data_IF_180585601670
#
_entry.id   IF_180585601670
#
_cell.length_a   1.000
_cell.length_b   1.000
_cell.length_c   1.000
_cell.angle_alpha   90.00
_cell.angle_beta   90.00
_cell.angle_gamma   90.00
#
_symmetry.space_group_name_H-M   'P 1'
#
loop_
_entity.id
_entity.type
_entity.pdbx_description
1 polymer ?
#
# COMPACT_ATOMS: atom_id res chain seq x y z
N UNK A 1 21.05 -9.78 6.54
CA UNK A 1 21.83 -10.61 7.80
C UNK A 1 22.76 -11.22 6.88
N UNK A 2 23.77 -11.44 7.19
CA UNK A 2 25.09 -11.91 5.66
C UNK A 2 26.09 -12.92 7.14
N UNK A 3 26.67 -14.01 6.29
CA UNK A 3 27.75 -14.77 6.61
C UNK A 3 29.03 -13.97 6.56
N UNK A 4 29.70 -13.48 7.79
CA UNK A 4 31.08 -12.57 7.69
C UNK A 4 31.88 -13.74 7.43
N UNK A 5 32.91 -13.29 6.30
CA UNK A 5 34.42 -14.20 6.25
C UNK A 5 35.25 -13.16 6.98
N UNK A 6 36.20 -13.99 7.82
CA UNK A 6 37.13 -13.29 8.57
C UNK A 6 38.69 -14.39 7.98
N UNK A 7 39.70 -13.36 7.55
CA UNK A 7 40.98 -13.68 7.45
C UNK A 7 41.19 -14.77 6.04
N UNK A 8 42.35 -15.05 5.50
CA UNK A 8 42.90 -15.73 4.62
C UNK A 8 42.40 -17.15 4.69
N UNK A 9 42.05 -17.53 5.33
CA UNK A 9 41.66 -19.03 6.04
C UNK A 9 40.25 -19.39 5.86
N UNK A 10 39.45 -18.41 4.70
CA UNK A 10 37.99 -18.84 4.50
C UNK A 10 37.32 -18.88 5.41
N UNK A 11 37.24 -18.95 7.03
CA UNK A 11 36.14 -18.52 7.97
C UNK A 11 34.95 -18.50 7.62
N UNK A 12 33.43 -18.14 7.75
CA UNK A 12 32.81 -17.75 7.86
C UNK A 12 31.63 -17.65 8.82
N UNK A 13 31.11 -16.89 9.90
CA UNK A 13 30.33 -17.06 10.84
C UNK A 13 29.04 -16.25 10.71
N UNK A 14 28.12 -16.57 11.22
CA UNK A 14 26.82 -16.04 11.29
C UNK A 14 26.05 -14.82 11.73
N UNK A 15 26.42 -13.58 11.61
CA UNK A 15 25.40 -12.68 12.35
C UNK A 15 24.17 -12.33 12.07
N UNK A 16 23.29 -12.22 12.80
CA UNK A 16 22.04 -11.92 13.07
C UNK A 16 21.93 -10.24 13.83
N UNK A 17 21.21 -9.51 12.70
CA UNK A 17 20.40 -7.92 13.24
C UNK A 17 19.97 -8.65 13.97
N UNK A 18 19.61 -7.65 15.12
CA UNK A 18 18.56 -8.20 16.13
C UNK A 18 18.07 -7.04 16.53
N UNK A 19 16.53 -6.03 16.12
CA UNK A 19 16.15 -4.79 17.01
C UNK A 19 15.98 -5.11 18.12
N UNK A 20 16.21 -4.23 19.45
CA UNK A 20 15.48 -4.37 20.54
C UNK A 20 15.12 -3.01 20.94
N UNK A 21 13.97 -2.46 20.90
CA UNK A 21 13.61 -1.01 20.82
C UNK A 21 14.09 -0.11 19.69
N UNK A 22 14.82 1.16 20.15
CA UNK A 22 15.22 1.43 19.21
C UNK A 22 16.56 1.41 18.76
N UNK A 23 17.43 0.38 19.54
CA UNK A 23 18.85 -0.02 19.32
C UNK A 23 18.68 -1.29 18.08
N UNK A 24 19.10 -1.29 16.80
CA UNK A 24 19.87 -2.31 16.31
C UNK A 24 21.57 -2.88 16.93
N UNK A 25 20.99 -4.56 17.38
CA UNK A 25 22.43 -5.23 17.92
C UNK A 25 22.54 -6.69 16.68
N UNK A 26 24.06 -6.27 16.87
CA UNK A 26 24.57 -7.56 16.14
C UNK A 26 24.59 -8.80 16.79
N UNK A 27 24.02 -9.88 16.46
CA UNK A 27 24.18 -11.42 17.51
C UNK A 27 24.70 -12.42 16.52
N UNK A 28 26.20 -13.24 17.20
CA UNK A 28 26.85 -13.62 16.56
C UNK A 28 26.39 -15.02 16.61
N UNK A 29 26.58 -16.19 15.79
CA UNK A 29 25.94 -17.67 16.13
C UNK A 29 26.77 -18.55 15.08
N UNK A 30 28.00 -18.03 14.93
CA UNK A 30 29.14 -18.62 14.87
C UNK A 30 29.24 -19.54 13.49
N UNK A 31 30.07 -20.51 12.97
CA UNK A 31 29.88 -21.50 11.94
C UNK A 31 28.88 -22.65 11.75
N UNK A 32 29.06 -23.35 12.94
CA UNK A 32 28.11 -24.73 13.34
C UNK A 32 26.86 -24.84 12.78
N UNK A 33 26.56 -26.05 13.72
CA UNK A 33 25.09 -25.91 13.10
C UNK A 33 24.12 -25.12 13.51
N UNK A 34 24.28 -24.11 14.65
CA UNK A 34 23.57 -23.13 14.95
C UNK A 34 23.53 -22.12 14.03
N UNK A 35 24.66 -21.74 14.05
CA UNK A 35 24.20 -20.27 12.42
C UNK A 35 23.67 -20.73 11.33
N UNK A 36 24.43 -22.31 11.37
CA UNK A 36 23.68 -22.89 9.64
C UNK A 36 22.04 -22.90 9.81
N UNK A 37 21.11 -23.16 10.96
CA UNK A 37 19.86 -23.30 11.49
C UNK A 37 19.24 -22.14 11.66
N UNK A 38 20.02 -20.73 11.77
CA UNK A 38 19.49 -19.29 11.72
C UNK A 38 19.44 -18.95 11.09
N UNK A 39 20.34 -19.22 9.98
CA UNK A 39 20.06 -18.79 8.23
C UNK A 39 19.06 -19.25 7.64
N UNK A 40 18.95 -20.15 7.77
CA UNK A 40 17.88 -21.51 7.34
C UNK A 40 16.41 -20.59 7.66
N UNK A 41 16.44 -20.15 9.27
CA UNK A 41 15.23 -19.44 9.79
C UNK A 41 14.85 -18.34 8.79
N UNK A 42 15.98 -17.41 8.82
CA UNK A 42 16.01 -16.36 8.09
C UNK A 42 15.72 -16.54 6.54
N UNK A 43 16.22 -17.42 5.92
CA UNK A 43 15.51 -17.49 4.66
C UNK A 43 14.14 -18.27 4.83
N UNK A 44 13.64 -18.52 5.47
CA UNK A 44 12.37 -19.04 5.76
C UNK A 44 11.58 -17.80 5.95
N UNK A 45 11.90 -17.43 7.09
CA UNK A 45 11.28 -15.78 6.90
C UNK A 45 11.35 -14.92 6.26
N UNK A 46 11.96 -14.82 5.01
CA UNK A 46 12.53 -14.02 4.06
C UNK A 46 11.55 -13.89 2.90
N UNK A 47 11.49 -15.74 2.60
CA UNK A 47 10.41 -16.02 2.06
C UNK A 47 9.26 -16.06 2.37
N UNK A 48 8.80 -16.01 3.34
CA UNK A 48 7.31 -16.03 3.95
C UNK A 48 6.84 -14.44 3.51
N UNK A 49 7.71 -13.31 3.97
CA UNK A 49 7.65 -11.97 3.96
C UNK A 49 7.16 -11.49 2.42
N UNK A 50 8.37 -12.27 1.85
CA UNK A 50 8.06 -11.98 -0.32
C UNK A 50 6.44 -12.32 -0.66
N UNK A 51 6.00 -13.46 -0.54
CA UNK A 51 4.61 -14.34 -0.90
C UNK A 51 3.68 -13.35 0.07
N UNK A 52 3.49 -13.13 1.32
CA UNK A 52 3.00 -12.24 1.89
C UNK A 52 2.48 -10.76 1.59
N UNK A 53 3.82 -10.28 0.87
CA UNK A 53 4.09 -9.25 0.10
C UNK A 53 3.34 -9.14 -1.04
N UNK A 54 3.91 -10.12 -2.20
CA UNK A 54 3.23 -10.20 -3.11
C UNK A 54 1.65 -10.84 -3.01
N UNK A 55 1.47 -11.29 -2.26
CA UNK A 55 -0.43 -11.40 -2.12
C UNK A 55 -0.98 -9.93 -1.50
N UNK A 56 -0.36 -9.60 -0.77
CA UNK A 56 -1.15 -7.83 -0.27
C UNK A 56 -1.12 -6.99 -1.89
N UNK A 57 -0.10 -7.21 -2.44
CA UNK A 57 0.11 -5.98 -3.69
C UNK A 57 -0.84 -6.66 -4.60
N UNK A 58 -1.01 -7.94 -4.92
CA UNK A 58 -2.23 -8.67 -5.56
C UNK A 58 -3.43 -7.85 -5.10
N UNK A 59 -4.16 -8.50 -3.87
CA UNK A 59 -5.31 -8.04 -3.21
C UNK A 59 -5.44 -6.14 -3.52
N UNK A 60 -4.23 -5.25 -3.17
CA UNK A 60 -4.53 -3.86 -3.19
C UNK A 60 -4.67 -3.63 -4.59
N UNK A 61 -4.14 -4.41 -5.50
CA UNK A 61 -3.69 -3.83 -6.98
C UNK A 61 -5.21 -4.25 -7.54
N UNK A 62 -6.52 -4.88 -7.09
CA UNK A 62 -7.82 -5.34 -7.08
C UNK A 62 -8.62 -4.35 -7.03
N UNK A 63 -8.17 -4.19 -5.53
CA UNK A 63 -9.33 -3.22 -5.02
C UNK A 63 -8.95 -1.64 -5.41
N UNK A 64 -7.66 -1.35 -6.10
CA UNK A 64 -7.41 -0.03 -6.55
C UNK A 64 -8.21 0.41 -8.09
N UNK A 65 -8.37 -1.11 -8.74
CA UNK A 65 -8.78 -0.86 -10.01
C UNK A 65 -10.29 -0.49 -10.10
N UNK A 66 -10.77 -1.31 -9.20
CA UNK A 66 -12.22 -1.31 -8.73
C UNK A 66 -12.42 0.29 -8.28
N UNK A 67 -11.86 0.86 -7.29
CA UNK A 67 -11.92 2.21 -7.12
C UNK A 67 -11.89 2.85 -8.03
N UNK A 68 -10.74 3.15 -9.32
CA UNK A 68 -10.82 3.77 -10.28
C UNK A 68 -11.69 4.04 -11.19
N UNK A 69 -12.25 2.81 -11.33
CA UNK A 69 -13.49 2.30 -11.63
C UNK A 69 -15.05 3.11 -11.21
N UNK A 70 -15.22 3.04 -10.05
CA UNK A 70 -16.51 3.45 -9.43
C UNK A 70 -16.29 5.14 -9.02
N UNK A 71 -14.71 5.61 -8.90
CA UNK A 71 -14.69 7.11 -9.11
C UNK A 71 -14.85 7.94 -10.20
N UNK A 72 -14.58 7.08 -11.61
CA UNK A 72 -15.04 7.56 -12.69
C UNK A 72 -16.39 7.45 -13.09
N UNK A 73 -17.08 6.30 -12.59
CA UNK A 73 -18.37 6.31 -12.54
C UNK A 73 -19.37 7.67 -12.21
N UNK A 74 -18.94 7.03 -10.62
CA UNK A 74 -19.32 8.49 -9.70
C UNK A 74 -19.66 10.06 -10.15
N UNK A 75 -18.18 10.40 -11.21
CA UNK A 75 -17.98 11.41 -11.98
C UNK A 75 -18.54 11.97 -13.04
N UNK A 76 -19.10 10.55 -13.69
CA UNK A 76 -19.98 11.09 -14.74
C UNK A 76 -21.24 11.15 -14.36
N UNK A 77 -21.59 10.22 -13.41
CA UNK A 77 -23.00 9.97 -13.12
C UNK A 77 -23.49 11.24 -12.33
N UNK A 78 -22.18 12.33 -11.39
CA UNK A 78 -22.57 13.53 -10.94
C UNK A 78 -22.72 15.05 -12.05
N UNK A 79 -21.47 14.71 -13.04
CA UNK A 79 -21.89 15.55 -14.17
C UNK A 79 -22.88 15.28 -15.12
N UNK A 80 -23.63 14.05 -15.41
CA UNK A 80 -25.23 13.85 -15.90
C UNK A 80 -26.23 14.30 -15.27
N UNK A 81 -26.21 14.68 -13.85
CA UNK A 81 -26.82 14.96 -12.82
C UNK A 81 -26.85 16.17 -13.46
N UNK A 82 -26.14 16.79 -12.93
CA UNK A 82 -25.57 17.93 -12.96
C UNK A 82 -25.97 19.02 -14.36
N UNK A 83 -25.61 18.05 -15.32
CA UNK A 83 -26.24 18.98 -16.95
C UNK A 83 -28.26 18.74 -17.05
N UNK A 84 -28.57 17.71 -16.25
CA UNK A 84 -30.62 17.59 -16.45
C UNK A 84 -31.09 18.35 -15.30
N UNK A 85 -30.03 18.80 -14.02
CA UNK A 85 -30.64 20.07 -13.30
C UNK A 85 -30.54 21.16 -14.20
N UNK A 86 -29.24 21.60 -14.48
CA UNK A 86 -29.66 22.63 -15.28
C UNK A 86 -30.49 22.84 -16.71
N UNK A 87 -30.45 22.04 -17.38
CA UNK A 87 -31.10 21.94 -18.65
C UNK A 87 -33.06 22.03 -17.41
N UNK A 88 -33.50 21.71 -16.86
CA UNK A 88 -34.47 21.68 -15.83
C UNK A 88 -34.65 22.74 -14.97
N UNK A 89 -33.78 23.71 -15.22
CA UNK A 89 -33.83 25.66 -14.91
C UNK A 89 -33.58 25.83 -13.54
N UNK A 90 -32.38 24.25 -12.66
CA UNK A 90 -32.39 24.22 -11.70
C UNK A 90 -30.92 25.01 -11.49
N UNK A 91 -30.04 25.55 -10.40
CA UNK A 91 -28.87 26.04 -10.36
C UNK A 91 -28.25 25.92 -8.68
N UNK A 92 -27.11 25.70 -8.86
CA UNK A 92 -26.06 25.56 -7.39
C UNK A 92 -25.94 26.37 -6.88
N UNK A 93 -26.93 26.97 -5.28
CA UNK A 93 -26.76 27.79 -4.89
C UNK A 93 -25.68 27.71 -3.85
N UNK A 94 -24.78 28.66 -3.69
CA UNK A 94 -23.43 28.58 -2.80
C UNK A 94 -22.60 27.27 -3.01
N UNK A 95 -22.44 26.25 -4.40
CA UNK A 95 -21.62 25.44 -4.45
C UNK A 95 -22.21 24.02 -3.29
N UNK A 96 -23.49 24.11 -2.73
CA UNK A 96 -23.69 22.90 -1.96
C UNK A 96 -25.70 22.47 -2.27
N UNK A 97 -26.45 23.40 -2.81
CA UNK A 97 -28.09 23.30 -2.51
C UNK A 97 -28.34 23.82 -3.78
N UNK A 98 -29.37 22.87 -4.44
CA UNK A 98 -29.85 23.24 -5.86
C UNK A 98 -30.93 23.87 -5.43
N UNK A 99 -31.60 25.04 -6.87
CA UNK A 99 -33.09 25.82 -6.11
C UNK A 99 -33.12 25.78 -7.82
N UNK A 100 -34.14 25.77 -8.00
CA UNK A 100 -34.71 26.34 -8.99
C UNK A 100 -35.36 27.67 -9.73
N UNK A 101 -34.62 27.96 -11.07
CA UNK A 101 -34.84 29.54 -11.19
C UNK A 101 -36.52 29.98 -11.33
N UNK A 102 -36.65 30.76 -10.57
CA UNK A 102 -38.58 31.16 -10.49
C UNK A 102 -38.25 31.78 -12.12
N UNK A 103 -39.47 31.73 -12.47
CA UNK A 103 -40.11 31.97 -13.62
C UNK A 103 -39.78 33.68 -13.43
N UNK A 104 -38.73 34.07 -14.36
CA UNK A 104 -38.49 35.85 -14.38
C UNK A 104 -40.06 36.08 -15.31
N UNK A 105 -40.55 37.32 -13.94
CA UNK A 105 -41.90 37.48 -14.42
C UNK A 105 -41.32 38.75 -15.64
N UNK A 106 -41.04 38.92 -16.60
CA UNK A 106 -41.00 40.09 -17.18
C UNK A 106 -42.58 40.51 -17.75
N UNK A 107 -42.65 41.69 -16.65
CA UNK A 107 -44.14 42.51 -16.74
C UNK A 107 -44.13 43.60 -16.11
#
# INVERSE_FOLDING_TARGET
>A
MSWDRKGASGQSYYYRSERDGPKVTKKYYGRGAEGQAVAQQDLAIRRQRLADKAYWDRVLSQVERTRVMSDRYTDLTKQMLHVMLVAHGYYCHKGHEWRRRGKMFHG
#
